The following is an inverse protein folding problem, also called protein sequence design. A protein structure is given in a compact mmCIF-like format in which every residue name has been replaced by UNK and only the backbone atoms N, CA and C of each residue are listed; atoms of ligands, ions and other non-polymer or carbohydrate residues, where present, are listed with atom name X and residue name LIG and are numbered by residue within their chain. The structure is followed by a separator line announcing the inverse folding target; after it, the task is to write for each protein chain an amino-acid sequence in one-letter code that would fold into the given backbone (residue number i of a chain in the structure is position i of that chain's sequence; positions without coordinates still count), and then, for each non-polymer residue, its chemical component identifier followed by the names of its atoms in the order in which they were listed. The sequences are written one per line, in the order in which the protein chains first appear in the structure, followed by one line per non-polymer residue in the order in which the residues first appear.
data_IF_161460750325
#
_entry.id   IF_161460750325
#
_cell.length_a   1.000
_cell.length_b   1.000
_cell.length_c   1.000
_cell.angle_alpha   90.00
_cell.angle_beta   90.00
_cell.angle_gamma   90.00
#
_symmetry.space_group_name_H-M   'P 1'
#
loop_
_entity.id
_entity.type
_entity.pdbx_description
1 polymer ?
#
# COMPACT_ATOMS: atom_id res chain seq x y z
N UNK A 1 -21.03 -1.36 22.83
CA UNK A 1 -21.29 -2.31 22.47
C UNK A 1 -20.45 -3.41 22.68
N UNK A 2 -20.69 -4.47 23.26
CA UNK A 2 -19.96 -5.50 23.02
C UNK A 2 -19.22 -5.35 21.48
N UNK A 3 -18.01 -6.36 21.33
CA UNK A 3 -18.03 -6.92 19.61
C UNK A 3 -18.62 -8.42 19.61
N UNK A 4 -19.73 -8.46 18.63
CA UNK A 4 -20.23 -9.68 17.89
C UNK A 4 -19.53 -10.71 18.75
N UNK A 5 -20.21 -12.20 18.52
CA UNK A 5 -19.61 -13.22 18.27
C UNK A 5 -18.68 -13.90 17.60
N UNK A 6 -17.72 -14.00 17.74
CA UNK A 6 -16.75 -14.49 16.52
C UNK A 6 -17.46 -15.44 15.00
N UNK A 7 -18.16 -16.08 15.85
CA UNK A 7 -18.96 -16.77 14.78
C UNK A 7 -19.88 -16.20 14.14
N UNK A 8 -20.45 -15.36 14.55
CA UNK A 8 -21.69 -14.13 13.94
C UNK A 8 -20.80 -13.28 13.24
N UNK A 9 -19.71 -12.47 13.42
CA UNK A 9 -18.82 -12.08 12.01
C UNK A 9 -17.91 -12.94 11.35
N UNK A 10 -17.82 -14.27 11.54
CA UNK A 10 -17.35 -14.91 10.25
C UNK A 10 -18.59 -15.25 9.12
N UNK A 11 -19.76 -15.59 9.75
CA UNK A 11 -20.94 -15.29 9.06
C UNK A 11 -21.50 -14.18 8.16
N UNK A 12 -21.24 -12.94 8.89
CA UNK A 12 -21.21 -11.79 8.45
C UNK A 12 -20.57 -11.49 7.14
N UNK A 13 -19.42 -11.97 7.13
CA UNK A 13 -17.85 -11.62 6.18
C UNK A 13 -18.23 -12.76 4.98
N UNK A 14 -18.92 -13.79 5.37
CA UNK A 14 -18.85 -14.72 4.22
C UNK A 14 -19.82 -14.71 3.59
N UNK A 15 -21.49 -13.89 4.08
CA UNK A 15 -22.21 -13.55 3.00
C UNK A 15 -21.58 -12.37 2.57
N UNK A 16 -21.18 -11.53 2.75
CA UNK A 16 -20.52 -10.43 2.41
C UNK A 16 -19.48 -10.75 1.31
N UNK A 17 -18.99 -11.86 1.40
CA UNK A 17 -17.50 -12.20 0.37
C UNK A 17 -18.54 -12.88 -0.64
N UNK A 18 -19.72 -14.10 -0.52
CA UNK A 18 -20.39 -14.25 -1.90
C UNK A 18 -20.64 -13.38 -2.23
N UNK A 19 -21.35 -12.30 -1.99
CA UNK A 19 -22.49 -11.20 -3.03
C UNK A 19 -21.34 -10.34 -3.47
N UNK A 20 -20.01 -9.75 -3.09
CA UNK A 20 -18.93 -9.36 -3.63
C UNK A 20 -18.65 -10.20 -4.80
N UNK A 21 -18.34 -11.40 -4.77
CA UNK A 21 -17.76 -12.24 -6.03
C UNK A 21 -19.14 -12.57 -7.25
N UNK A 22 -20.51 -12.12 -6.57
CA UNK A 22 -21.36 -11.91 -7.36
C UNK A 22 -21.67 -11.15 -7.69
N UNK A 23 -21.27 -9.94 -7.74
CA UNK A 23 -21.78 -8.64 -8.11
C UNK A 23 -20.50 -8.28 -8.69
N UNK A 24 -18.85 -8.65 -8.89
CA UNK A 24 -17.97 -8.65 -9.88
C UNK A 24 -18.10 -9.90 -11.15
N UNK A 25 -18.73 -10.48 -11.32
CA UNK A 25 -19.28 -11.01 -11.97
C UNK A 25 -20.26 -10.47 -13.12
N UNK A 26 -21.61 -10.06 -12.28
CA UNK A 26 -22.40 -9.09 -13.16
C UNK A 26 -21.96 -7.87 -13.50
N UNK A 27 -20.74 -7.12 -12.95
CA UNK A 27 -20.45 -5.72 -13.66
C UNK A 27 -19.66 -6.71 -14.68
N UNK A 28 -18.89 -7.54 -14.57
CA UNK A 28 -18.15 -7.91 -16.01
C UNK A 28 -19.34 -8.40 -17.21
N UNK A 29 -20.36 -8.83 -17.09
CA UNK A 29 -21.14 -9.67 -17.87
C UNK A 29 -21.82 -8.44 -18.47
N UNK A 30 -22.55 -7.59 -17.86
CA UNK A 30 -22.84 -6.41 -18.06
C UNK A 30 -22.21 -5.25 -18.75
N UNK A 31 -20.64 -5.12 -18.73
CA UNK A 31 -19.89 -4.35 -19.36
C UNK A 31 -19.49 -5.12 -20.64
N UNK A 32 -20.05 -6.66 -20.72
CA UNK A 32 -19.53 -7.52 -21.84
C UNK A 32 -20.95 -7.07 -22.64
N UNK A 33 -21.84 -6.97 -22.21
CA UNK A 33 -23.11 -6.76 -23.03
C UNK A 33 -23.05 -5.45 -24.10
N UNK A 34 -22.15 -4.55 -23.51
CA UNK A 34 -22.77 -3.05 -23.63
C UNK A 34 -21.59 -2.43 -24.51
N UNK A 35 -20.50 -3.63 -25.39
CA UNK A 35 -19.52 -3.12 -26.33
C UNK A 35 -19.93 -1.79 -27.52
N UNK A 36 -19.16 -0.89 -27.45
CA UNK A 36 -18.68 0.14 -28.30
C UNK A 36 -17.52 0.15 -28.81
N UNK A 37 -17.33 0.43 -29.92
CA UNK A 37 -16.09 1.48 -30.56
C UNK A 37 -15.86 2.63 -30.25
N UNK A 38 -14.46 2.47 -29.57
CA UNK A 38 -14.15 3.51 -28.58
C UNK A 38 -12.53 4.19 -28.76
N UNK A 39 -12.17 5.19 -28.77
CA UNK A 39 -11.26 5.74 -28.71
C UNK A 39 -10.45 5.75 -27.32
N UNK A 40 -9.44 5.90 -27.26
CA UNK A 40 -8.33 5.79 -25.90
C UNK A 40 -7.37 7.35 -26.18
N UNK A 41 -7.48 8.07 -24.77
CA UNK A 41 -6.75 8.89 -24.66
C UNK A 41 -6.02 9.27 -23.20
N UNK A 42 -4.76 8.95 -23.25
CA UNK A 42 -3.70 9.17 -22.12
C UNK A 42 -2.77 10.67 -21.38
N UNK A 43 -3.42 10.77 -20.07
CA UNK A 43 -2.68 12.22 -19.55
C UNK A 43 -1.80 11.88 -18.34
N UNK A 44 -0.95 12.64 -17.66
CA UNK A 44 -0.39 12.52 -16.70
C UNK A 44 -0.51 13.88 -15.84
N UNK A 45 -0.63 14.28 -14.73
CA UNK A 45 0.06 14.99 -13.90
C UNK A 45 0.77 14.97 -12.61
N UNK A 46 1.71 15.94 -11.91
CA UNK A 46 2.60 15.87 -10.62
C UNK A 46 1.70 16.25 -9.71
N UNK A 47 1.60 15.82 -8.54
CA UNK A 47 0.84 15.21 -7.46
C UNK A 47 1.49 15.67 -6.20
N UNK A 48 2.15 16.73 -5.46
CA UNK A 48 2.74 17.07 -4.69
C UNK A 48 2.19 17.89 -3.58
N UNK A 49 2.38 17.14 -2.12
CA UNK A 49 1.76 17.23 -0.59
C UNK A 49 0.59 17.18 0.00
N UNK A 50 -0.24 16.37 -1.24
CA UNK A 50 -0.76 15.18 -0.58
C UNK A 50 -0.27 13.65 -0.48
N UNK A 51 0.24 13.37 -0.45
CA UNK A 51 0.97 12.03 0.01
C UNK A 51 2.56 12.37 0.74
N UNK A 52 3.05 11.36 1.32
CA UNK A 52 4.62 11.31 1.88
C UNK A 52 4.66 10.21 2.33
N UNK A 53 5.98 9.38 1.98
CA UNK A 53 6.88 8.43 2.14
C UNK A 53 6.77 8.21 3.73
N UNK A 54 6.10 7.45 4.60
CA UNK A 54 5.63 7.09 5.87
C UNK A 54 7.37 6.79 6.62
N UNK A 55 8.43 6.23 6.07
CA UNK A 55 9.29 6.18 6.38
C UNK A 55 10.71 6.99 6.42
N UNK A 56 10.86 7.01 7.72
CA UNK A 56 11.97 8.39 7.81
C UNK A 56 12.98 7.52 7.61
N UNK A 57 14.34 7.87 7.27
CA UNK A 57 15.60 6.90 8.05
C UNK A 57 15.87 7.74 8.95
N UNK A 58 16.82 7.28 9.65
CA UNK A 58 17.13 7.35 10.85
C UNK A 58 19.00 6.99 11.34
N UNK A 59 19.72 7.55 12.39
CA UNK A 59 20.87 6.69 12.11
C UNK A 59 21.29 5.07 12.74
N UNK A 60 19.98 4.54 13.41
CA UNK A 60 19.46 3.67 14.05
C UNK A 60 18.34 2.66 12.40
N UNK A 61 18.32 3.29 11.85
CA UNK A 61 17.34 2.42 10.42
C UNK A 61 16.13 3.03 10.05
N UNK A 62 14.61 3.09 10.44
CA UNK A 62 13.38 3.88 10.31
C UNK A 62 12.99 4.22 11.02
N UNK A 63 12.34 5.04 11.35
CA UNK A 63 10.94 5.44 11.71
C UNK A 63 9.94 5.72 10.82
N UNK A 64 9.02 4.61 11.39
CA UNK A 64 7.46 4.53 10.91
C UNK A 64 6.79 5.94 11.08
N UNK A 65 6.20 7.01 10.43
CA UNK A 65 5.92 8.16 10.60
C UNK A 65 3.51 7.29 10.22
N UNK A 66 3.38 7.33 11.47
CA UNK A 66 1.72 7.19 11.82
C UNK A 66 1.65 8.26 12.46
N UNK A 67 1.51 9.36 12.12
CA UNK A 67 1.05 10.33 13.08
C UNK A 67 0.03 11.43 12.89
N UNK A 68 -0.96 12.00 13.72
CA UNK A 68 -1.43 13.21 12.60
C UNK A 68 -0.44 13.92 12.54
N UNK A 69 -0.64 15.20 11.43
CA UNK A 69 0.53 15.88 11.09
C UNK A 69 0.93 17.25 11.61
N UNK A 70 0.38 17.49 12.87
CA UNK A 70 0.76 18.30 14.54
C UNK A 70 2.09 17.19 15.15
N UNK A 71 2.24 16.34 15.05
CA UNK A 71 2.96 15.28 15.82
C UNK A 71 3.53 14.82 14.89
N UNK A 72 4.11 15.04 13.65
CA UNK A 72 5.01 14.22 12.86
C UNK A 72 6.67 15.01 13.08
N UNK A 73 6.32 16.08 13.68
CA UNK A 73 7.59 16.48 13.70
C UNK A 73 8.60 16.08 15.62
N UNK A 74 7.75 15.18 16.01
CA UNK A 74 8.12 15.21 16.73
C UNK A 74 8.09 12.87 17.80
N UNK A 75 7.98 12.93 16.22
CA UNK A 75 7.52 10.99 16.35
C UNK A 75 8.88 10.19 16.47
N UNK A 76 10.02 10.46 15.95
CA UNK A 76 11.28 10.19 16.08
C UNK A 76 11.60 10.18 17.86
N UNK A 77 11.51 11.05 18.37
CA UNK A 77 11.51 11.82 20.04
C UNK A 77 10.55 10.14 20.80
N UNK A 78 9.81 10.56 20.26
CA UNK A 78 8.32 9.15 20.80
C UNK A 78 8.79 7.98 20.48
N UNK A 79 9.55 7.90 19.44
CA UNK A 79 10.15 6.39 18.94
C UNK A 79 10.99 6.34 19.81
N UNK A 80 11.93 7.04 20.41
CA UNK A 80 13.62 6.72 20.76
C UNK A 80 13.37 6.76 22.25
N UNK A 81 12.44 7.41 22.88
CA UNK A 81 11.49 7.29 24.01
C UNK A 81 11.27 5.62 23.82
N UNK A 82 10.41 5.49 23.74
CA UNK A 82 9.94 3.82 23.61
C UNK A 82 10.96 2.90 23.40
N UNK A 83 11.72 3.16 23.21
CA UNK A 83 12.90 2.22 23.07
C UNK A 83 14.64 2.46 24.67
N UNK A 84 13.90 3.25 25.49
CA UNK A 84 15.00 3.52 26.58
C UNK A 84 15.71 4.07 26.26
N UNK A 85 15.92 4.86 24.90
CA UNK A 85 17.16 6.24 24.73
C UNK A 85 17.45 6.88 25.94
N UNK A 86 18.38 7.97 26.56
CA UNK A 86 18.39 8.31 27.20
C UNK A 86 17.90 9.82 26.92
N UNK A 87 17.31 10.57 27.70
CA UNK A 87 16.58 12.27 27.01
C UNK A 87 17.36 13.10 26.72
N UNK A 88 18.95 13.33 26.92
CA UNK A 88 19.80 13.94 26.40
C UNK A 88 20.36 13.52 24.49
N UNK A 89 20.10 12.16 24.54
CA UNK A 89 20.56 11.63 23.59
C UNK A 89 19.60 11.63 22.69
N UNK A 90 18.24 11.74 23.55
CA UNK A 90 17.00 11.63 22.68
C UNK A 90 16.78 13.30 21.74
N UNK A 91 17.09 14.55 22.83
CA UNK A 91 17.60 15.82 22.18
C UNK A 91 18.11 16.09 21.03
N UNK A 92 19.37 15.54 21.46
CA UNK A 92 20.68 15.10 20.50
C UNK A 92 20.45 14.50 19.08
N UNK A 93 19.27 13.44 19.09
CA UNK A 93 19.58 12.80 17.76
C UNK A 93 18.31 12.62 17.02
N UNK A 94 17.37 13.26 17.61
CA UNK A 94 15.62 13.15 17.76
C UNK A 94 15.60 14.99 16.15
N UNK A 95 16.34 14.66 15.37
CA UNK A 95 16.27 15.98 14.57
C UNK A 95 14.93 16.01 14.34
N UNK A 96 14.20 16.85 14.15
CA UNK A 96 12.85 17.24 13.81
C UNK A 96 12.67 17.58 12.31
N UNK A 97 12.31 16.93 11.64
CA UNK A 97 12.00 16.86 10.09
C UNK A 97 11.24 16.49 9.26
N UNK A 98 10.61 16.89 8.21
CA UNK A 98 9.62 15.91 7.62
C UNK A 98 10.05 14.93 6.17
N UNK A 99 9.57 13.90 6.40
CA UNK A 99 10.32 13.10 5.65
C UNK A 99 10.31 13.41 4.03
N UNK A 100 11.58 12.39 4.02
CA UNK A 100 12.03 13.12 2.39
C UNK A 100 12.05 11.17 1.51
N UNK A 101 11.19 10.20 1.81
CA UNK A 101 11.33 9.49 1.59
C UNK A 101 11.11 9.18 -0.33
N UNK A 102 11.13 8.30 -0.59
CA UNK A 102 10.50 8.75 -2.19
C UNK A 102 9.52 8.84 -2.27
N UNK A 103 8.23 9.38 -2.98
CA UNK A 103 7.32 9.43 -3.36
C UNK A 103 6.85 8.99 -5.20
N UNK A 104 6.06 8.43 -5.90
CA UNK A 104 5.46 8.47 -7.12
C UNK A 104 4.46 9.48 -7.00
N UNK A 105 4.64 10.96 -7.40
CA UNK A 105 3.90 11.83 -7.62
C UNK A 105 2.89 11.73 -8.93
N UNK A 106 3.11 10.79 -10.05
CA UNK A 106 1.86 10.58 -11.12
C UNK A 106 0.91 10.83 -11.09
N UNK A 107 -0.46 11.48 -11.43
CA UNK A 107 -1.38 11.25 -10.86
C UNK A 107 -1.67 10.39 -12.36
N UNK A 108 -2.31 9.67 -13.15
CA UNK A 108 -2.40 9.10 -14.75
C UNK A 108 -3.99 9.36 -14.36
N UNK A 109 -4.03 9.54 -16.10
CA UNK A 109 -5.80 9.23 -16.27
C UNK A 109 -5.72 8.58 -17.72
N UNK A 110 -6.24 7.81 -17.79
CA UNK A 110 -6.88 7.02 -18.98
C UNK A 110 -8.69 7.14 -19.32
N UNK A 111 -9.10 7.72 -20.44
CA UNK A 111 -9.83 8.03 -20.67
C UNK A 111 -10.78 7.09 -22.31
N UNK A 112 -11.84 6.44 -22.01
CA UNK A 112 -12.57 5.70 -22.79
C UNK A 112 -13.80 6.68 -23.46
N UNK A 113 -13.41 7.27 -25.09
CA UNK A 113 -14.80 7.71 -25.03
C UNK A 113 -15.20 7.14 -26.36
N UNK A 114 -16.57 7.11 -26.64
CA UNK A 114 -17.19 6.62 -28.40
C UNK A 114 -16.21 7.67 -29.09
N UNK A 115 -16.51 7.02 -30.66
CA UNK A 115 -16.10 7.66 -31.95
C UNK A 115 -16.40 9.17 -31.88
N UNK A 116 -17.60 9.71 -31.39
CA UNK A 116 -18.26 10.49 -30.84
C UNK A 116 -18.02 11.50 -30.08
N UNK A 117 -17.27 11.62 -29.15
CA UNK A 117 -16.27 12.02 -28.22
C UNK A 117 -16.88 11.82 -26.48
N UNK A 118 -18.40 10.79 -26.66
CA UNK A 118 -18.65 10.64 -25.43
C UNK A 118 -18.03 9.74 -24.48
N UNK A 119 -17.46 10.36 -23.18
CA UNK A 119 -17.11 9.35 -22.51
C UNK A 119 -18.06 8.21 -21.91
N UNK A 120 -17.20 7.35 -21.94
CA UNK A 120 -17.66 6.02 -21.62
C UNK A 120 -16.98 5.16 -19.91
N UNK A 121 -16.03 5.61 -20.03
CA UNK A 121 -15.03 5.08 -18.91
C UNK A 121 -13.83 5.96 -18.46
N UNK A 122 -13.14 5.75 -17.77
CA UNK A 122 -12.09 6.51 -16.76
C UNK A 122 -11.26 6.13 -15.86
N UNK A 123 -10.23 5.22 -15.93
CA UNK A 123 -9.13 5.33 -15.25
C UNK A 123 -8.15 6.81 -14.62
N UNK A 124 -8.48 6.30 -13.24
CA UNK A 124 -7.84 7.27 -12.48
C UNK A 124 -6.76 6.30 -11.63
N UNK A 125 -5.52 6.80 -11.59
CA UNK A 125 -4.48 6.16 -11.15
C UNK A 125 -3.61 7.28 -10.31
N UNK A 126 -3.33 6.90 -8.43
CA UNK A 126 -2.65 7.88 -7.80
C UNK A 126 -1.35 6.77 -6.93
N UNK A 127 -0.58 6.98 -6.19
CA UNK A 127 0.12 5.73 -5.37
C UNK A 127 0.09 6.70 -4.40
N UNK A 128 -1.02 6.36 -3.36
CA UNK A 128 -1.44 7.07 -1.73
C UNK A 128 -1.95 5.57 -1.33
N UNK A 129 -2.08 5.58 -0.26
CA UNK A 129 -2.90 4.39 0.75
C UNK A 129 -4.46 5.28 1.21
N UNK A 130 -5.45 4.78 0.92
CA UNK A 130 -6.64 5.26 1.35
C UNK A 130 -7.04 4.77 3.12
N UNK A 131 -6.10 5.74 3.67
CA UNK A 131 -5.78 5.16 4.78
C UNK A 131 -6.72 6.06 5.84
N UNK A 132 -7.43 7.82 5.07
CA UNK A 132 -7.50 8.77 5.57
C UNK A 132 -8.36 8.66 6.72
N UNK A 133 -9.70 7.97 7.05
CA UNK A 133 -10.18 8.09 8.31
C UNK A 133 -9.55 6.83 9.35
N UNK A 134 -8.45 6.22 8.93
CA UNK A 134 -8.22 5.46 10.47
C UNK A 134 -9.24 4.93 11.03
N UNK A 135 -8.49 3.17 12.19
CA UNK A 135 -9.04 2.35 12.41
C UNK A 135 -10.26 2.83 13.27
N UNK A 136 -10.22 3.92 14.20
CA UNK A 136 -11.41 4.78 14.79
C UNK A 136 -12.39 4.57 14.16
N UNK A 137 -12.67 5.07 12.63
CA UNK A 137 -13.99 5.03 12.02
C UNK A 137 -15.02 3.83 11.94
N UNK A 138 -15.71 3.48 12.30
CA UNK A 138 -16.53 2.41 12.38
C UNK A 138 -17.57 2.29 10.89
N UNK A 139 -17.79 3.26 10.25
CA UNK A 139 -18.63 3.39 8.82
C UNK A 139 -18.10 3.08 8.23
N UNK A 140 -18.98 2.11 6.83
CA UNK A 140 -18.35 1.60 5.46
C UNK A 140 -18.37 3.00 5.00
N UNK A 141 -16.68 2.78 4.30
CA UNK A 141 -16.39 4.22 3.21
C UNK A 141 -15.58 3.52 2.04
N UNK A 142 -15.45 3.86 1.33
CA UNK A 142 -14.53 4.19 0.08
C UNK A 142 -13.55 5.25 0.21
N UNK A 143 -13.14 5.80 1.60
CA UNK A 143 -12.21 6.87 1.53
C UNK A 143 -12.40 8.11 0.67
N UNK A 144 -10.87 8.98 0.51
CA UNK A 144 -11.05 9.77 -0.19
C UNK A 144 -10.88 9.19 -1.75
N UNK A 145 -10.87 7.77 -1.93
CA UNK A 145 -11.26 7.47 -3.90
C UNK A 145 -12.47 7.52 -3.98
N UNK A 146 -13.39 7.52 -3.16
CA UNK A 146 -15.06 7.62 -2.85
C UNK A 146 -15.33 9.07 -3.08
N UNK A 147 -14.74 10.05 -2.75
CA UNK A 147 -15.11 11.46 -2.96
C UNK A 147 -14.60 11.92 -4.46
N UNK A 148 -13.06 11.18 -4.80
CA UNK A 148 -12.88 12.00 -6.28
C UNK A 148 -13.63 11.12 -7.52
N UNK A 149 -14.20 9.63 -7.05
CA UNK A 149 -14.74 9.02 -7.93
C UNK A 149 -16.08 9.82 -8.22
N UNK A 150 -16.85 9.97 -7.26
CA UNK A 150 -18.33 10.84 -7.32
C UNK A 150 -18.26 12.15 -8.05
N UNK A 151 -16.80 13.08 -7.58
CA UNK A 151 -16.60 14.09 -8.02
C UNK A 151 -16.49 14.40 -9.80
N UNK A 152 -15.82 13.10 -10.16
CA UNK A 152 -15.68 13.08 -11.40
C UNK A 152 -17.02 12.22 -12.27
N UNK A 153 -17.21 11.30 -11.56
CA UNK A 153 -18.72 10.73 -12.12
C UNK A 153 -19.72 11.48 -12.38
N UNK A 154 -19.94 12.82 -11.43
CA UNK A 154 -20.69 13.81 -11.67
C UNK A 154 -20.41 15.14 -12.53
N UNK A 155 -19.38 14.99 -12.87
CA UNK A 155 -18.58 15.97 -13.71
C UNK A 155 -18.57 16.01 -15.06
N UNK A 156 -18.27 14.14 -15.71
CA UNK A 156 -17.79 13.94 -16.87
C UNK A 156 -19.18 12.91 -17.34
N UNK A 157 -20.11 12.37 -16.35
CA UNK A 157 -21.39 11.43 -16.86
C UNK A 157 -20.59 10.09 -17.40
N UNK A 158 -19.30 10.00 -16.63
CA UNK A 158 -18.98 8.32 -16.87
C UNK A 158 -18.62 7.88 -15.97
N UNK A 159 -18.62 6.42 -15.99
CA UNK A 159 -17.72 5.77 -14.58
C UNK A 159 -16.58 5.51 -14.51
N UNK A 160 -16.22 5.81 -13.15
CA UNK A 160 -14.68 5.78 -12.67
C UNK A 160 -14.01 5.09 -12.50
N UNK A 161 -12.99 4.27 -12.84
CA UNK A 161 -12.46 2.99 -11.95
C UNK A 161 -11.21 3.72 -11.04
N UNK A 162 -11.08 3.67 -9.86
CA UNK A 162 -10.09 4.27 -9.16
C UNK A 162 -8.82 3.05 -9.22
N UNK A 163 -7.63 3.17 -9.27
CA UNK A 163 -6.24 1.97 -8.92
C UNK A 163 -5.34 2.82 -7.91
N UNK A 164 -4.87 2.06 -7.40
CA UNK A 164 -3.60 2.28 -6.57
C UNK A 164 -2.40 1.97 -6.90
N UNK A 165 -1.52 2.94 -7.10
CA UNK A 165 -0.50 2.89 -7.50
C UNK A 165 0.84 2.25 -6.68
N UNK A 166 1.66 2.30 -6.56
CA UNK A 166 2.92 1.81 -5.77
C UNK A 166 2.77 2.65 -4.74
N UNK A 167 2.35 1.85 -3.39
CA UNK A 167 1.78 3.06 -2.34
C UNK A 167 2.31 2.27 -0.54
N UNK A 168 3.08 1.17 -1.12
CA UNK A 168 3.28 0.31 0.35
C UNK A 168 3.81 0.94 1.60
N UNK A 169 4.43 1.92 1.42
CA UNK A 169 5.29 2.85 2.28
C UNK A 169 4.91 4.42 2.14
N UNK A 170 3.97 4.37 1.20
CA UNK A 170 3.22 5.80 0.94
C UNK A 170 1.82 6.32 1.51
N UNK A 171 1.32 7.34 2.12
CA UNK A 171 0.09 7.92 2.86
C UNK A 171 0.01 9.31 2.61
N UNK A 172 -1.37 9.60 3.01
CA UNK A 172 -1.50 10.83 2.42
C UNK A 172 -1.48 11.83 4.32
N UNK A 173 -0.65 13.12 3.22
CA UNK A 173 0.22 14.04 4.39
C UNK A 173 -0.67 14.77 5.21
N UNK A 174 -1.86 15.28 5.10
CA UNK A 174 -2.65 15.35 6.64
C UNK A 174 -3.76 14.39 6.32
N UNK A 175 -4.16 13.86 7.52
CA UNK A 175 -4.55 12.71 8.14
C UNK A 175 -5.52 13.41 9.38
N UNK A 176 -6.46 14.59 9.78
CA UNK A 176 -7.16 14.64 10.56
C UNK A 176 -8.15 13.59 10.96
N UNK A 177 -7.97 12.30 10.29
CA UNK A 177 -8.97 11.08 10.55
C UNK A 177 -10.15 11.65 10.42
N UNK A 178 -10.70 12.14 9.60
CA UNK A 178 -11.92 12.91 9.51
C UNK A 178 -12.81 12.39 7.70
N UNK A 179 -13.90 12.36 7.70
CA UNK A 179 -14.60 12.68 6.72
C UNK A 179 -14.54 13.73 5.76
N UNK A 180 -14.27 14.86 6.65
CA UNK A 180 -13.68 16.65 5.98
C UNK A 180 -12.63 16.00 5.47
N UNK A 181 -11.50 15.33 5.73
CA UNK A 181 -10.21 15.28 5.43
C UNK A 181 -10.15 14.12 4.17
N UNK A 182 -10.84 12.98 4.23
CA UNK A 182 -11.17 12.66 3.19
C UNK A 182 -11.57 13.21 1.85
N UNK A 183 -12.60 13.91 1.99
CA UNK A 183 -13.68 14.45 0.88
C UNK A 183 -12.16 15.71 0.67
N UNK A 184 -11.56 16.48 1.14
CA UNK A 184 -10.38 17.41 1.13
C UNK A 184 -9.60 17.22 -0.16
N UNK A 185 -8.95 15.48 0.38
CA UNK A 185 -7.79 14.57 -0.93
C UNK A 185 -8.93 14.63 -1.65
N UNK A 186 -9.97 14.03 -2.16
CA UNK A 186 -11.00 13.61 -2.78
C UNK A 186 -11.22 14.45 -4.00
N UNK A 187 -11.75 15.78 -3.08
CA UNK A 187 -11.59 16.86 -4.18
C UNK A 187 -10.67 17.49 -4.95
N UNK A 188 -9.47 17.41 -3.85
CA UNK A 188 -8.06 18.22 -4.55
C UNK A 188 -7.66 17.17 -5.99
N UNK A 189 -7.66 16.01 -5.92
CA UNK A 189 -7.29 15.14 -6.68
C UNK A 189 -8.27 14.50 -8.02
N UNK A 190 -9.30 14.62 -7.74
CA UNK A 190 -10.64 15.08 -8.77
C UNK A 190 -10.53 16.28 -9.56
N UNK A 191 -10.04 17.65 -8.56
CA UNK A 191 -9.52 19.07 -9.53
C UNK A 191 -9.06 18.81 -10.46
N UNK A 192 -7.57 17.89 -9.57
CA UNK A 192 -5.72 17.75 -10.45
C UNK A 192 -6.23 16.59 -11.99
N UNK A 193 -7.18 15.60 -11.80
CA UNK A 193 -7.44 14.78 -12.46
C UNK A 193 -8.42 15.38 -13.56
N UNK A 194 -9.53 16.20 -13.50
CA UNK A 194 -10.07 17.28 -14.60
C UNK A 194 -9.43 17.77 -15.52
N UNK A 195 -8.35 18.70 -14.39
CA UNK A 195 -7.22 19.68 -15.21
C UNK A 195 -6.42 18.61 -16.36
N UNK A 196 -6.12 17.46 -15.93
CA UNK A 196 -5.36 16.65 -16.25
C UNK A 196 -6.59 16.30 -17.80
N UNK A 197 -7.46 16.28 -17.75
CA UNK A 197 -8.31 15.46 -18.62
C UNK A 197 -8.59 16.48 -20.09
N UNK A 198 -8.17 18.28 -19.53
CA UNK A 198 -8.46 19.02 -20.82
C UNK A 198 -7.13 18.89 -21.72
N UNK A 199 -6.11 17.91 -21.79
CA UNK A 199 -5.15 17.73 -21.86
C UNK A 199 -4.42 16.63 -22.02
N UNK A 200 -5.10 15.46 -22.47
CA UNK A 200 -5.28 14.06 -22.85
C UNK A 200 -4.70 14.01 -24.09
N UNK A 201 -3.82 13.18 -24.46
CA UNK A 201 -3.08 12.54 -25.57
C UNK A 201 -3.80 11.68 -26.09
N UNK A 202 -4.55 11.90 -27.24
CA UNK A 202 -5.19 10.25 -27.89
C UNK A 202 -3.94 9.15 -28.32
N UNK A 203 -4.16 7.96 -27.69
CA UNK A 203 -3.84 6.85 -28.79
C UNK A 203 -4.03 7.48 -30.09
N UNK A 204 -3.22 6.28 -30.75
CA UNK A 204 -3.53 5.92 -32.12
C UNK A 204 -4.29 5.28 -32.42
N UNK A 205 -5.45 4.81 -33.86
CA UNK A 205 -6.48 4.43 -33.71
C UNK A 205 -6.47 3.36 -33.84
N UNK A 206 -5.49 2.45 -34.04
CA UNK A 206 -5.01 1.33 -34.63
C UNK A 206 -4.11 0.76 -33.55
N UNK A 207 -4.84 0.47 -32.34
CA UNK A 207 -3.99 -0.50 -31.26
C UNK A 207 -4.43 -1.79 -30.90
N UNK A 208 -3.08 -2.33 -30.62
CA UNK A 208 -3.63 -3.95 -30.18
C UNK A 208 -4.01 -3.83 -28.43
N UNK A 209 -4.23 -4.40 -28.18
CA UNK A 209 -4.59 -4.92 -26.93
C UNK A 209 -4.01 -6.47 -26.52
N UNK A 210 -3.16 -6.13 -25.71
CA UNK A 210 -2.09 -7.38 -25.23
C UNK A 210 -1.99 -7.75 -24.04
N UNK A 211 -1.96 -8.94 -23.50
CA UNK A 211 -2.26 -9.36 -22.27
C UNK A 211 -0.62 -10.42 -22.00
N UNK A 212 -0.03 -10.16 -21.10
CA UNK A 212 0.40 -11.30 -20.46
C UNK A 212 -0.09 -11.35 -18.86
N UNK A 213 0.34 -12.86 -18.54
CA UNK A 213 0.34 -13.63 -17.23
C UNK A 213 1.56 -13.94 -16.65
N UNK A 214 1.78 -14.02 -15.51
CA UNK A 214 2.76 -15.29 -14.83
C UNK A 214 2.12 -15.60 -13.44
N UNK A 215 1.95 -16.84 -13.37
CA UNK A 215 2.43 -17.33 -11.97
C UNK A 215 2.98 -18.33 -11.47
N UNK A 216 3.64 -17.79 -9.89
CA UNK A 216 4.85 -18.61 -9.46
C UNK A 216 4.42 -18.35 -8.08
N UNK A 217 5.15 -19.25 -7.53
CA UNK A 217 5.40 -19.10 -5.69
C UNK A 217 6.44 -18.29 -5.40
N UNK A 218 6.18 -17.69 -4.54
CA UNK A 218 7.20 -16.83 -3.62
C UNK A 218 7.73 -17.24 -2.72
N UNK A 219 9.25 -16.60 -2.14
CA UNK A 219 10.12 -17.39 -1.74
C UNK A 219 9.54 -16.67 -0.17
N UNK A 220 9.05 -17.32 1.02
CA UNK A 220 8.84 -16.86 2.21
C UNK A 220 9.69 -16.86 3.19
N UNK A 221 9.41 -16.37 4.39
CA UNK A 221 10.65 -16.72 5.21
C UNK A 221 10.12 -17.77 5.91
N UNK A 222 11.13 -18.02 7.33
CA UNK A 222 10.50 -19.36 7.63
C UNK A 222 10.14 -18.36 9.19
N UNK A 223 9.02 -19.19 9.52
CA UNK A 223 8.77 -18.59 11.04
C UNK A 223 9.18 -19.59 12.19
N UNK A 224 9.25 -19.62 13.41
CA UNK A 224 9.34 -20.56 14.22
C UNK A 224 8.31 -21.20 14.79
N UNK A 225 7.97 -22.19 14.86
CA UNK A 225 6.61 -22.93 16.11
C UNK A 225 6.56 -22.20 17.10
N UNK A 226 5.14 -21.95 17.47
CA UNK A 226 4.86 -21.32 18.67
C UNK A 226 5.89 -21.52 19.87
N UNK A 227 5.62 -22.89 20.22
CA UNK A 227 6.62 -23.37 21.32
C UNK A 227 8.57 -22.80 21.30
N UNK A 228 9.12 -23.25 20.10
CA UNK A 228 10.03 -22.17 19.45
C UNK A 228 10.30 -20.62 20.16
N UNK A 229 9.63 -20.15 18.88
CA UNK A 229 8.69 -18.90 19.53
C UNK A 229 9.14 -18.61 20.84
N UNK A 230 8.41 -18.59 21.71
CA UNK A 230 8.20 -19.02 23.11
C UNK A 230 9.70 -18.69 23.94
N UNK A 231 10.55 -20.33 23.37
CA UNK A 231 11.71 -20.11 23.80
C UNK A 231 12.56 -18.90 23.52
N UNK A 232 12.42 -18.87 22.46
CA UNK A 232 13.08 -17.50 21.66
C UNK A 232 12.97 -16.41 22.24
N UNK A 233 11.23 -16.23 22.96
CA UNK A 233 11.70 -14.54 23.51
C UNK A 233 12.47 -14.14 24.93
N UNK A 234 12.38 -15.61 25.81
CA UNK A 234 13.17 -15.12 26.84
C UNK A 234 14.73 -14.81 26.85
N UNK A 235 15.22 -15.68 25.86
CA UNK A 235 16.48 -15.28 25.02
C UNK A 235 16.83 -14.08 24.75
N UNK A 236 16.06 -13.57 23.92
CA UNK A 236 15.70 -12.31 23.57
C UNK A 236 15.78 -11.10 23.98
N UNK A 237 15.05 -11.52 25.41
CA UNK A 237 14.58 -10.31 26.13
C UNK A 237 15.58 -10.41 27.28
N UNK A 238 16.79 -11.08 27.42
CA UNK A 238 17.78 -10.44 28.02
C UNK A 238 18.94 -10.03 27.00
N UNK A 239 19.01 -10.59 25.58
CA UNK A 239 20.02 -9.84 24.99
C UNK A 239 19.05 -8.18 24.79
N UNK A 240 17.90 -8.25 24.87
CA UNK A 240 17.28 -6.74 24.78
C UNK A 240 17.08 -5.52 26.25
N UNK A 241 17.89 -6.29 27.27
CA UNK A 241 18.50 -5.58 28.27
C UNK A 241 20.04 -5.46 28.19
N UNK A 242 20.72 -6.01 27.98
CA UNK A 242 21.94 -5.85 27.09
C UNK A 242 22.43 -4.67 26.36
N UNK A 243 21.87 -4.74 25.30
CA UNK A 243 21.82 -3.69 24.23
C UNK A 243 21.29 -2.68 24.48
N UNK A 244 20.37 -2.25 25.24
CA UNK A 244 19.99 -1.11 26.20
C UNK A 244 20.76 -0.24 27.50
N UNK A 245 21.66 -1.87 27.87
CA UNK A 245 22.34 -1.01 28.55
C UNK A 245 23.89 -0.39 28.03
N UNK A 246 24.35 -1.57 26.62
CA UNK A 246 25.63 -1.44 26.15
C UNK A 246 25.33 0.26 25.01
N UNK A 247 23.76 0.93 25.10
CA UNK A 247 23.49 1.56 24.09
C UNK A 247 23.33 1.82 22.52
N UNK A 248 23.41 0.24 22.42
CA UNK A 248 22.96 0.57 20.97
C UNK A 248 21.55 0.14 20.40
N UNK A 249 21.14 1.16 20.05
CA UNK A 249 19.76 1.53 19.66
C UNK A 249 19.33 1.11 18.23
N UNK A 250 20.99 0.52 17.45
CA UNK A 250 20.31 0.17 16.32
C UNK A 250 20.08 -1.32 16.84
N UNK A 251 20.35 -2.28 17.61
CA UNK A 251 20.49 -3.43 18.37
C UNK A 251 18.96 -3.81 18.74
N UNK A 252 18.84 -2.96 19.88
CA UNK A 252 17.48 -2.37 20.51
C UNK A 252 16.28 -2.38 19.66
N UNK A 253 16.42 -1.45 18.87
CA UNK A 253 15.14 -1.81 17.65
C UNK A 253 15.29 -2.77 17.17
N UNK A 254 16.16 -3.70 16.81
CA UNK A 254 15.75 -4.85 15.91
C UNK A 254 15.23 -6.41 16.81
N UNK A 255 16.04 -6.25 17.85
CA UNK A 255 15.43 -7.21 19.16
C UNK A 255 13.92 -6.81 19.51
N UNK A 256 13.38 -5.60 19.84
CA UNK A 256 11.97 -4.95 20.29
C UNK A 256 11.02 -5.52 18.66
N UNK A 257 11.69 -5.15 17.35
CA UNK A 257 10.74 -5.56 16.65
C UNK A 257 10.55 -7.21 16.20
N UNK A 258 11.67 -7.63 16.82
CA UNK A 258 11.63 -9.61 16.57
C UNK A 258 10.74 -10.06 17.28
N UNK A 259 11.05 -9.55 18.63
CA UNK A 259 10.46 -10.02 20.08
C UNK A 259 8.90 -9.43 19.87
N UNK A 260 8.02 -8.28 18.77
CA UNK A 260 6.62 -8.61 18.65
C UNK A 260 6.47 -9.53 17.86
N UNK A 261 7.45 -10.20 16.80
CA UNK A 261 6.89 -10.75 16.05
C UNK A 261 7.02 -12.01 16.54
N UNK A 262 7.66 -12.70 17.72
CA UNK A 262 7.51 -14.10 18.29
C UNK A 262 6.68 -14.23 19.16
N UNK A 263 6.47 -12.90 20.09
CA UNK A 263 5.01 -12.94 20.77
C UNK A 263 3.40 -12.64 20.09
N UNK A 264 3.03 -12.41 18.74
CA UNK A 264 2.61 -12.51 17.73
C UNK A 264 2.60 -14.36 17.75
N UNK A 265 3.38 -14.99 17.23
CA UNK A 265 3.69 -16.15 16.91
C UNK A 265 3.20 -17.38 17.78
N UNK A 266 3.61 -17.26 19.30
CA UNK A 266 3.20 -18.10 21.05
C UNK A 266 1.85 -17.56 20.79
N UNK A 267 1.26 -16.30 20.35
CA UNK A 267 0.08 -16.18 21.03
C UNK A 267 -0.03 -15.31 21.98
N UNK A 268 0.84 -14.81 22.34
CA UNK A 268 0.98 -14.21 23.44
C UNK A 268 0.43 -12.24 23.37
N UNK A 269 -0.51 -11.97 24.33
CA UNK A 269 -0.80 -10.59 23.72
C UNK A 269 0.16 -9.39 24.02
N UNK A 270 -0.03 -8.48 22.70
CA UNK A 270 1.16 -7.59 22.13
C UNK A 270 0.14 -6.04 21.97
N UNK A 271 1.19 -5.18 22.45
CA UNK A 271 0.60 -4.42 21.90
C UNK A 271 1.59 -3.96 20.86
N UNK A 272 1.03 -3.27 19.76
CA UNK A 272 1.64 -2.46 18.65
C UNK A 272 2.30 -1.31 19.17
N UNK A 273 3.17 -0.75 18.22
CA UNK A 273 4.05 0.17 18.85
C UNK A 273 2.81 1.56 18.21
N UNK A 274 3.16 1.97 19.39
CA UNK A 274 1.99 3.86 19.13
C UNK A 274 2.04 4.02 17.60
N UNK A 275 3.26 4.32 17.13
CA UNK A 275 3.97 5.13 16.10
C UNK A 275 3.38 4.23 14.95
N UNK A 276 3.02 2.87 15.03
CA UNK A 276 2.58 1.76 13.68
C UNK A 276 1.17 2.23 13.54
N UNK A 277 -0.10 2.41 14.75
CA UNK A 277 -1.42 2.92 14.41
C UNK A 277 -1.72 3.84 14.52
N UNK A 278 -0.58 5.09 14.93
CA UNK A 278 -1.37 6.04 15.52
C UNK A 278 -2.19 6.30 15.99
N UNK A 279 -2.65 5.56 16.97
CA UNK A 279 -3.80 5.56 17.89
C UNK A 279 -3.06 5.49 19.71
N UNK A 280 -3.02 5.64 20.59
CA UNK A 280 -2.89 5.93 21.71
C UNK A 280 -2.82 4.50 22.52
N UNK A 281 -1.86 4.30 23.44
CA UNK A 281 -2.24 2.42 24.14
C UNK A 281 -3.68 2.26 24.41
N UNK A 282 -4.15 1.32 23.79
CA UNK A 282 -4.99 0.26 25.03
C UNK A 282 -5.80 -0.78 24.03
N UNK A 283 -5.37 -1.61 23.05
CA UNK A 283 -5.51 -3.02 23.08
C UNK A 283 -5.13 -3.75 23.13
N UNK A 284 -4.57 -5.09 24.03
CA UNK A 284 -4.18 -5.84 23.77
C UNK A 284 -4.51 -6.63 22.83
N UNK A 285 -4.03 -6.28 21.71
CA UNK A 285 -4.18 -7.38 20.15
C UNK A 285 -3.83 -8.76 20.29
N UNK A 286 -4.78 -9.77 20.64
CA UNK A 286 -4.65 -11.15 20.09
C UNK A 286 -4.51 -11.16 18.56
N UNK A 287 -3.31 -10.75 17.91
CA UNK A 287 -3.27 -10.76 16.61
C UNK A 287 -2.60 -12.47 16.53
N UNK A 288 -3.39 -13.19 16.11
CA UNK A 288 -2.98 -14.77 15.83
C UNK A 288 -2.34 -14.45 14.70
N UNK A 289 -1.02 -14.57 14.21
CA UNK A 289 -0.28 -14.37 12.78
C UNK A 289 -0.97 -14.82 11.76
N UNK A 290 -1.78 -14.42 10.70
CA UNK A 290 -2.61 -15.26 9.97
C UNK A 290 -1.36 -16.53 9.14
N UNK A 291 -1.80 -17.43 9.37
CA UNK A 291 -1.33 -18.87 8.87
C UNK A 291 -1.66 -18.75 7.10
N UNK A 292 -0.80 -18.06 6.86
CA UNK A 292 -0.64 -18.07 5.08
C UNK A 292 -1.16 -19.53 4.58
N UNK A 293 -2.51 -19.80 4.10
CA UNK A 293 -2.99 -20.39 3.39
C UNK A 293 -1.99 -20.99 2.18
N UNK A 294 -2.32 -22.30 1.89
CA UNK A 294 -1.17 -22.66 0.69
C UNK A 294 -1.25 -21.68 -0.70
N UNK A 295 -2.54 -21.09 -0.57
CA UNK A 295 -3.11 -20.50 -1.47
C UNK A 295 -2.60 -18.82 -1.90
N UNK A 296 -2.04 -18.66 -0.53
CA UNK A 296 -1.41 -17.35 -0.17
C UNK A 296 -0.09 -17.11 -0.95
N UNK A 297 0.76 -17.90 -1.08
CA UNK A 297 2.32 -18.08 -1.12
C UNK A 297 2.04 -18.10 -3.30
N UNK A 298 0.71 -17.67 -3.92
CA UNK A 298 0.91 -18.16 -4.85
C UNK A 298 1.13 -16.60 -5.50
N UNK A 299 1.84 -15.64 -6.22
CA UNK A 299 2.42 -14.50 -6.99
C UNK A 299 1.27 -14.37 -8.25
N UNK A 300 0.30 -13.76 -8.48
CA UNK A 300 0.48 -13.36 -10.29
C UNK A 300 0.51 -12.00 -10.52
N UNK A 301 1.33 -11.97 -11.32
CA UNK A 301 1.30 -10.69 -11.90
C UNK A 301 0.85 -10.66 -13.52
N UNK A 302 0.22 -9.85 -13.74
CA UNK A 302 -0.20 -9.58 -15.30
C UNK A 302 -0.19 -8.17 -15.37
N UNK A 303 0.65 -7.77 -17.17
CA UNK A 303 0.55 -6.98 -18.22
C UNK A 303 -0.66 -6.80 -19.05
N UNK A 304 -1.17 -5.98 -18.95
CA UNK A 304 -2.16 -5.35 -19.78
C UNK A 304 -1.45 -4.02 -20.35
N UNK A 305 -0.68 -4.34 -21.58
CA UNK A 305 -0.90 -2.95 -22.75
C UNK A 305 -2.23 -2.62 -23.71
N UNK A 306 -1.96 -1.75 -23.85
CA UNK A 306 -3.01 -0.87 -24.94
C UNK A 306 -2.34 -0.15 -25.75
N UNK A 307 -1.73 -0.39 -26.65
CA UNK A 307 -1.04 0.27 -27.52
C UNK A 307 0.25 0.34 -26.80
N UNK A 308 0.94 1.47 -26.42
CA UNK A 308 1.93 1.79 -25.67
C UNK A 308 1.76 2.15 -24.26
N UNK A 309 0.31 1.96 -23.84
CA UNK A 309 -0.12 2.30 -21.99
C UNK A 309 0.07 0.36 -21.39
N UNK A 310 0.53 0.24 -20.65
CA UNK A 310 1.04 -0.40 -19.77
C UNK A 310 0.11 -0.23 -18.36
N UNK A 311 -0.58 -1.27 -18.29
CA UNK A 311 -1.04 -2.10 -16.56
C UNK A 311 -0.44 -2.49 -16.12
N UNK A 312 0.33 -2.55 -14.97
CA UNK A 312 1.21 -3.33 -14.46
C UNK A 312 0.60 -3.97 -12.90
N UNK A 313 -0.22 -5.05 -13.06
CA UNK A 313 -0.72 -5.54 -11.78
C UNK A 313 -0.26 -6.51 -10.90
N UNK A 314 0.26 -6.09 -9.64
CA UNK A 314 1.07 -6.94 -8.55
C UNK A 314 -0.31 -6.80 -7.42
N UNK A 315 0.09 -8.39 -7.14
CA UNK A 315 -0.98 -8.62 -5.80
C UNK A 315 -0.36 -8.34 -4.21
N UNK A 316 0.04 -7.00 -3.96
CA UNK A 316 0.20 -6.67 -2.75
C UNK A 316 0.56 -5.48 -2.90
N UNK A 317 0.66 -4.88 -1.72
CA UNK A 317 1.31 -3.40 -1.17
C UNK A 317 2.88 -3.24 -1.56
N UNK A 318 2.95 -3.05 -2.95
CA UNK A 318 4.82 -2.71 -2.92
C UNK A 318 4.72 -1.52 -2.75
N UNK A 319 6.24 -1.20 -1.90
CA UNK A 319 7.00 -0.08 -2.04
C UNK A 319 7.05 1.18 -3.60
N UNK A 320 6.70 1.75 -3.30
CA UNK A 320 6.72 2.83 -4.55
C UNK A 320 8.06 2.94 -5.44
N UNK A 321 9.05 2.55 -4.34
CA UNK A 321 10.63 2.59 -5.08
C UNK A 321 10.42 1.27 -5.99
N UNK A 322 10.66 0.23 -5.70
CA UNK A 322 9.77 -1.20 -6.68
C UNK A 322 9.09 -0.43 -7.69
N UNK A 323 8.22 0.31 -7.37
CA UNK A 323 7.29 0.72 -8.58
C UNK A 323 7.83 1.77 -9.63
N UNK A 324 8.40 2.46 -9.20
CA UNK A 324 9.20 3.44 -10.14
C UNK A 324 10.83 2.79 -11.00
N UNK A 325 10.55 1.46 -9.61
CA UNK A 325 11.41 0.82 -10.69
C UNK A 325 11.19 0.33 -12.23
N UNK A 326 10.15 -0.31 -12.02
CA UNK A 326 9.33 -1.21 -12.57
C UNK A 326 9.08 0.33 -14.09
N UNK A 327 8.34 1.06 -13.82
CA UNK A 327 8.31 2.46 -14.86
C UNK A 327 9.60 3.03 -15.28
N UNK A 328 10.66 2.64 -14.46
CA UNK A 328 12.02 3.62 -14.88
C UNK A 328 12.41 2.16 -16.50
N UNK A 329 12.46 0.79 -16.14
CA UNK A 329 13.03 -0.02 -16.53
C UNK A 329 12.42 -0.63 -17.66
N UNK A 330 10.93 -0.18 -17.79
CA UNK A 330 9.71 -0.74 -18.68
C UNK A 330 10.58 -0.16 -20.33
N UNK A 331 9.99 -0.55 -21.43
CA UNK A 331 10.20 -0.05 -22.84
C UNK A 331 9.33 1.26 -22.69
N UNK A 332 8.13 1.29 -22.29
CA UNK A 332 7.20 2.31 -22.28
C UNK A 332 7.50 3.11 -21.30
N UNK A 333 7.01 4.74 -21.65
CA UNK A 333 6.89 5.70 -20.93
C UNK A 333 5.54 5.84 -19.76
N UNK A 334 4.48 4.78 -20.82
CA UNK A 334 3.23 5.46 -20.17
C UNK A 334 2.42 4.01 -19.17
N UNK A 335 3.64 3.46 -18.37
CA UNK A 335 3.39 2.54 -17.22
C UNK A 335 2.74 2.72 -16.30
N UNK A 336 1.66 2.29 -15.70
CA UNK A 336 0.18 2.82 -14.34
C UNK A 336 1.12 1.11 -13.83
N UNK A 337 1.14 1.50 -12.73
CA UNK A 337 1.58 0.75 -11.89
C UNK A 337 0.07 0.19 -10.73
N UNK A 338 -0.48 -1.23 -11.25
CA UNK A 338 -1.56 -0.98 -10.02
C UNK A 338 -1.31 -2.05 -9.34
N UNK A 339 -1.40 -1.57 -7.71
CA UNK A 339 -1.32 -2.96 -6.57
C UNK A 339 -2.90 -3.24 -6.46
N UNK A 340 -2.72 -4.23 -5.34
CA UNK A 340 -3.30 -4.75 -4.72
C UNK A 340 -4.29 -5.61 -5.71
N UNK A 341 -3.75 -6.18 -7.17
CA UNK A 341 -4.37 -6.33 -7.94
C UNK A 341 -4.74 -8.41 -7.94
N UNK A 342 -4.91 -8.97 -8.64
CA UNK A 342 -5.01 -10.58 -8.30
C UNK A 342 -4.72 -11.00 -6.90
N UNK A 343 -4.74 -10.67 -5.80
CA UNK A 343 -4.07 -10.75 -4.94
C UNK A 343 -3.42 -9.91 -3.48
N UNK A 344 -3.27 -10.19 -2.70
CA UNK A 344 -3.35 -9.13 -1.09
C UNK A 344 -2.33 -10.23 -0.82
N UNK A 345 -1.07 -10.28 -1.29
CA UNK A 345 0.03 -11.05 -0.46
C UNK A 345 0.90 -9.49 0.93
N UNK A 346 0.06 -8.65 1.23
CA UNK A 346 0.38 -7.71 1.99
C UNK A 346 1.78 -7.05 1.67
N UNK A 347 2.88 -6.42 2.65
CA UNK A 347 3.60 -5.55 1.72
C UNK A 347 4.65 -6.45 1.37
N UNK A 348 4.65 -5.89 0.33
CA UNK A 348 6.33 -6.09 -0.61
C UNK A 348 7.51 -4.97 -0.81
N UNK A 349 8.15 -5.00 0.71
CA UNK A 349 9.24 -4.38 0.85
C UNK A 349 10.25 -4.31 -0.54
N UNK A 350 11.48 -3.29 -0.34
CA UNK A 350 12.52 -3.51 -0.95
C UNK A 350 13.58 -4.67 -0.09
N UNK A 351 14.66 -5.02 -0.42
CA UNK A 351 15.80 -5.44 0.07
C UNK A 351 16.16 -4.96 1.32
N UNK A 352 16.71 -3.59 0.73
CA UNK A 352 17.25 -2.34 1.60
C UNK A 352 16.06 -2.11 3.13
N UNK A 353 15.18 -2.10 2.79
CA UNK A 353 14.24 -1.94 3.61
C UNK A 353 14.08 -2.63 4.88
N UNK A 354 14.55 -4.18 4.24
CA UNK A 354 14.18 -5.18 5.58
C UNK A 354 15.69 -5.08 6.31
N UNK A 355 16.46 -4.16 6.21
CA UNK A 355 17.73 -3.82 6.98
C UNK A 355 17.19 -2.69 7.64
N UNK A 356 16.75 -2.18 7.16
CA UNK A 356 16.03 -0.72 8.15
C UNK A 356 15.21 -0.92 8.76
N UNK A 357 14.11 -2.29 8.94
CA UNK A 357 13.24 -2.71 9.89
C UNK A 357 12.07 -1.88 9.74
N UNK A 358 11.23 -1.99 10.54
CA UNK A 358 9.87 -1.07 10.54
C UNK A 358 8.87 -2.03 10.45
N UNK A 359 7.32 -1.54 10.13
CA UNK A 359 5.67 -2.45 10.07
C UNK A 359 6.08 -3.17 8.69
N UNK A 360 6.08 -2.40 7.69
CA UNK A 360 5.94 -3.03 6.79
C UNK A 360 6.53 -4.46 6.38
N UNK A 361 8.30 -4.15 6.35
CA UNK A 361 9.28 -5.11 7.07
C UNK A 361 8.47 -6.81 7.30
N UNK A 362 7.55 -6.62 8.54
CA UNK A 362 6.94 -7.28 8.98
C UNK A 362 6.88 -8.63 7.61
N UNK A 363 6.76 -8.32 6.71
CA UNK A 363 6.18 -8.88 5.70
C UNK A 363 6.58 -10.52 6.03
N UNK A 364 5.98 -11.36 5.01
CA UNK A 364 5.91 -12.70 5.64
C UNK A 364 6.84 -13.31 3.99
N UNK A 365 6.91 -12.28 3.38
CA UNK A 365 8.52 -12.54 2.31
C UNK A 365 9.96 -12.53 2.90
N UNK A 366 10.25 -13.15 2.04
CA UNK A 366 11.67 -13.38 2.01
C UNK A 366 12.58 -12.02 1.57
N UNK A 367 13.61 -11.00 1.62
CA UNK A 367 14.38 -9.99 1.37
C UNK A 367 14.90 -10.64 0.19
N UNK A 368 14.78 -9.58 -1.11
CA UNK A 368 14.85 -9.71 -2.35
C UNK A 368 13.34 -10.33 -3.50
N UNK A 369 12.62 -10.20 -2.73
CA UNK A 369 11.21 -10.74 -3.21
C UNK A 369 10.40 -9.76 -4.28
N UNK A 370 10.69 -8.46 -3.37
CA UNK A 370 10.28 -6.99 -4.12
C UNK A 370 10.84 -7.06 -5.50
N UNK A 371 11.91 -6.94 -5.69
CA UNK A 371 13.44 -7.04 -6.61
C UNK A 371 13.20 -8.54 -7.78
N UNK A 372 12.93 -9.46 -7.14
CA UNK A 372 12.30 -10.56 -8.16
C UNK A 372 10.84 -10.50 -8.80
N UNK A 373 9.87 -9.48 -8.21
CA UNK A 373 8.93 -9.01 -8.82
C UNK A 373 8.68 -8.17 -9.91
N UNK A 374 9.86 -7.47 -9.15
CA UNK A 374 10.13 -6.16 -10.52
C UNK A 374 10.77 -7.15 -11.86
N UNK A 375 11.61 -7.39 -11.53
CA UNK A 375 12.25 -8.77 -12.61
C UNK A 375 11.42 -9.09 -13.54
N UNK A 376 10.48 -9.74 -12.87
CA UNK A 376 9.49 -10.68 -13.78
C UNK A 376 8.42 -9.79 -14.50
N UNK A 377 7.89 -9.13 -13.53
CA UNK A 377 7.08 -7.79 -14.17
C UNK A 377 7.65 -6.93 -15.65
N UNK A 378 8.95 -6.80 -15.30
CA UNK A 378 9.43 -5.80 -16.65
C UNK A 378 9.61 -6.78 -17.83
N UNK A 379 9.85 -8.20 -17.34
CA UNK A 379 10.00 -9.60 -18.51
C UNK A 379 8.64 -9.56 -18.88
N UNK A 380 7.76 -9.57 -18.44
CA UNK A 380 6.84 -9.64 -18.57
C UNK A 380 6.05 -8.40 -19.60
N UNK A 381 6.40 -7.26 -19.18
CA UNK A 381 6.10 -6.04 -20.16
C UNK A 381 7.01 -6.27 -21.42
N UNK A 382 8.67 -6.83 -21.30
CA UNK A 382 9.06 -6.78 -22.55
C UNK A 382 8.65 -7.69 -23.29
N UNK A 383 8.07 -8.76 -23.08
CA UNK A 383 7.25 -9.71 -23.89
C UNK A 383 5.87 -9.13 -24.53
N UNK A 384 5.17 -8.02 -24.17
CA UNK A 384 4.39 -7.18 -25.12
C UNK A 384 4.95 -6.00 -25.65
N UNK A 385 6.13 -6.27 -25.72
CA UNK A 385 6.80 -5.13 -26.91
C UNK A 385 6.33 -6.09 -28.08
N UNK A 386 5.69 -4.92 -29.06
CA UNK A 386 5.36 -4.97 -30.69
C UNK A 386 6.62 -5.28 -31.59
#
# INVERSE_FOLDING_TARGET
MGSLPVKEQRRLIDEWLRGLRSTLGEIAEEASEDLTEARVKFGRSLVTGLSYNRRKTIPEGVCMLIMETGRMKDAVREQYRTWGMPPELVEERAVPGIPTGQIDPELTVLRFETLKGKPIAIVVNFSCHPVTLGPSNLLISADYPGYLRRLIEEAEGATLLFTQGASGNVRPYYSERSFREAERIGVALASIALKTMRNLTPLPPDIDVRVANTIFELPMRKLPSPEEAERLISEMEEELKRAIEARDFREVRRLREELLMLRMISGQPTALPTQWLGVAPQKNVKQVPQKMNGEEKICELQAIAVGDVILAAVPGELFTELGLEIKRRSWSKRVVVVTLANGSMGYIPTKEAYEEGGYETKSPLKPGVGELIVDRMVTLIDGLKG
#
